data_IF_260958768825
#
_entry.id   IF_260958768825
#
_cell.length_a   1.000
_cell.length_b   1.000
_cell.length_c   1.000
_cell.angle_alpha   90.00
_cell.angle_beta   90.00
_cell.angle_gamma   90.00
#
_symmetry.space_group_name_H-M   'P 1'
#
loop_
_entity.id
_entity.type
_entity.pdbx_description
1 polymer ?
#
# COMPACT_ATOMS: atom_id res chain seq x y z
N UNK A 1 -22.14 8.78 49.02
CA UNK A 1 -22.90 7.97 48.07
C UNK A 1 -23.68 8.78 47.14
N UNK A 2 -21.95 8.83 45.91
CA UNK A 2 -22.31 9.42 45.01
C UNK A 2 -22.63 8.14 43.59
N UNK A 3 -22.20 6.68 44.05
CA UNK A 3 -21.89 5.65 42.85
C UNK A 3 -23.04 5.51 41.72
N UNK A 4 -24.15 5.16 42.03
CA UNK A 4 -25.17 5.18 40.84
C UNK A 4 -26.18 6.18 40.13
N UNK A 5 -26.10 7.47 40.58
CA UNK A 5 -27.01 8.37 39.63
C UNK A 5 -25.82 9.01 38.86
N UNK A 6 -24.48 9.17 38.89
CA UNK A 6 -23.37 9.50 38.22
C UNK A 6 -23.46 7.96 36.88
N UNK A 7 -23.09 6.64 37.17
CA UNK A 7 -22.94 5.91 36.74
C UNK A 7 -24.27 5.31 35.36
N UNK A 8 -25.14 5.76 36.11
CA UNK A 8 -26.75 6.43 35.43
C UNK A 8 -26.78 7.01 34.39
N UNK A 9 -26.43 7.94 34.56
CA UNK A 9 -26.59 9.11 33.77
C UNK A 9 -25.24 9.47 32.85
N UNK A 10 -24.15 8.50 32.81
CA UNK A 10 -22.88 8.63 32.33
C UNK A 10 -23.62 7.24 31.28
N UNK A 11 -23.98 6.61 31.47
CA UNK A 11 -24.76 5.43 30.38
C UNK A 11 -25.69 6.21 29.62
N UNK A 12 -26.91 7.33 29.84
CA UNK A 12 -27.69 8.07 29.59
C UNK A 12 -27.14 8.81 28.59
N UNK A 13 -26.28 9.23 28.58
CA UNK A 13 -25.48 9.94 28.17
C UNK A 13 -24.22 9.34 26.76
N UNK A 14 -24.42 8.20 27.39
CA UNK A 14 -23.66 7.35 25.91
C UNK A 14 -24.33 6.87 25.38
N UNK A 15 -25.43 6.22 25.71
CA UNK A 15 -26.70 5.82 24.85
C UNK A 15 -27.23 6.74 23.36
N UNK A 16 -27.26 8.32 24.12
CA UNK A 16 -27.48 9.35 23.33
C UNK A 16 -26.62 9.69 22.19
N UNK A 17 -25.26 9.92 22.60
CA UNK A 17 -24.08 9.96 21.72
C UNK A 17 -24.17 8.68 20.76
N UNK A 18 -24.53 7.07 21.45
CA UNK A 18 -23.99 6.31 19.93
C UNK A 18 -25.41 6.60 19.29
N UNK A 19 -26.49 6.57 19.68
CA UNK A 19 -27.86 7.35 19.05
C UNK A 19 -27.98 8.24 17.77
N UNK A 20 -26.51 8.89 18.02
CA UNK A 20 -26.57 10.48 17.41
C UNK A 20 -25.63 10.01 15.93
N UNK A 21 -24.80 9.15 16.90
CA UNK A 21 -23.67 8.34 15.73
C UNK A 21 -24.42 7.81 14.54
N UNK A 22 -25.59 6.34 14.97
CA UNK A 22 -26.17 5.60 14.49
C UNK A 22 -27.10 6.48 13.16
N UNK A 23 -27.67 7.03 13.42
CA UNK A 23 -28.31 7.89 12.82
C UNK A 23 -27.40 9.16 11.63
N UNK A 24 -26.46 9.45 12.20
CA UNK A 24 -25.26 10.47 11.07
C UNK A 24 -25.18 9.56 10.32
N UNK A 25 -24.56 8.40 10.52
CA UNK A 25 -23.90 6.99 10.04
C UNK A 25 -25.32 6.29 8.37
N UNK A 26 -26.18 6.56 9.26
CA UNK A 26 -27.93 6.45 8.74
C UNK A 26 -27.83 7.50 7.38
N UNK A 27 -27.66 8.77 7.44
CA UNK A 27 -27.54 9.39 6.77
C UNK A 27 -26.42 10.05 6.00
N UNK A 28 -25.29 9.61 6.48
CA UNK A 28 -24.25 9.39 5.05
C UNK A 28 -24.26 8.41 4.08
N UNK A 29 -25.28 7.01 5.18
CA UNK A 29 -25.05 6.28 4.16
C UNK A 29 -26.40 6.56 2.66
N UNK A 30 -27.44 7.31 3.15
CA UNK A 30 -28.41 7.55 2.62
C UNK A 30 -28.03 8.98 1.41
N UNK A 31 -27.01 9.87 1.89
CA UNK A 31 -26.24 10.76 0.87
C UNK A 31 -25.58 10.70 0.01
N UNK A 32 -25.09 9.58 0.29
CA UNK A 32 -23.67 8.52 -0.75
C UNK A 32 -24.41 7.36 -1.70
N UNK A 33 -26.28 7.60 -1.46
CA UNK A 33 -26.73 6.58 -2.90
C UNK A 33 -27.43 6.74 -3.36
N UNK A 34 -26.92 8.35 -4.19
CA UNK A 34 -27.17 8.64 -5.35
C UNK A 34 -25.84 9.24 -5.90
N UNK A 35 -25.08 9.37 -5.57
CA UNK A 35 -23.57 9.28 -6.31
C UNK A 35 -22.72 7.64 -5.78
N UNK A 36 -23.18 6.92 -7.12
CA UNK A 36 -22.22 5.44 -6.95
C UNK A 36 -20.64 6.01 -7.02
N UNK A 37 -19.81 5.74 -5.55
CA UNK A 37 -18.74 5.25 -5.01
C UNK A 37 -18.09 5.00 -4.10
N UNK A 38 -18.18 3.82 -3.50
CA UNK A 38 -18.25 3.91 -1.84
C UNK A 38 -17.06 3.87 -1.92
N UNK A 39 -16.38 4.43 -1.01
CA UNK A 39 -15.26 4.00 0.03
C UNK A 39 -15.06 3.00 0.82
N UNK A 40 -14.25 1.73 -0.03
CA UNK A 40 -13.97 1.09 0.54
C UNK A 40 -13.05 0.72 1.88
N UNK A 41 -13.56 0.97 3.05
CA UNK A 41 -12.73 1.06 4.25
C UNK A 41 -13.27 0.60 5.79
N UNK A 42 -14.38 0.19 5.22
CA UNK A 42 -15.07 -0.81 6.87
C UNK A 42 -14.54 -2.26 6.00
N UNK A 43 -13.69 -3.15 6.98
CA UNK A 43 -13.38 -4.39 7.10
C UNK A 43 -14.02 -4.93 8.60
N UNK A 44 -15.24 -5.51 8.48
CA UNK A 44 -16.28 -5.81 9.21
C UNK A 44 -14.87 -7.21 9.96
N UNK A 45 -14.51 -7.13 11.28
CA UNK A 45 -14.21 -7.97 11.72
C UNK A 45 -15.59 -9.20 11.94
N UNK A 46 -15.82 -9.81 11.14
CA UNK A 46 -16.96 -11.16 11.42
C UNK A 46 -16.60 -12.59 12.11
N UNK A 47 -15.66 -12.10 13.42
CA UNK A 47 -15.40 -13.17 14.03
C UNK A 47 -16.89 -14.38 14.58
N UNK A 48 -17.00 -14.52 13.48
CA UNK A 48 -18.59 -15.25 13.71
C UNK A 48 -19.02 -16.27 11.93
N UNK A 49 -18.44 -16.75 11.42
CA UNK A 49 -18.82 -17.85 10.58
C UNK A 49 -18.28 -19.45 10.68
N UNK A 50 -18.73 -20.25 11.34
CA UNK A 50 -18.56 -21.27 11.21
C UNK A 50 -20.31 -22.00 11.28
N UNK A 51 -20.73 -21.59 10.44
CA UNK A 51 -22.14 -21.89 9.95
C UNK A 51 -22.29 -22.52 8.65
N UNK A 52 -22.72 -23.35 8.28
CA UNK A 52 -22.90 -23.96 6.40
C UNK A 52 -23.85 -22.91 6.21
N UNK A 53 -24.08 -22.82 5.12
CA UNK A 53 -25.43 -21.86 4.22
C UNK A 53 -25.03 -20.86 3.19
N UNK A 54 -25.72 -21.25 1.81
CA UNK A 54 -25.81 -20.85 0.74
C UNK A 54 -26.01 -19.16 0.97
N UNK A 55 -24.85 -18.50 0.58
CA UNK A 55 -25.54 -16.87 -0.16
C UNK A 55 -24.73 -16.66 -1.42
N UNK A 56 -24.91 -16.48 -2.56
CA UNK A 56 -24.58 -15.88 -3.75
C UNK A 56 -24.01 -14.28 -3.81
N UNK A 57 -22.83 -14.35 -2.91
CA UNK A 57 -22.37 -12.88 -3.20
C UNK A 57 -20.98 -13.79 -3.43
N UNK A 58 -20.46 -13.33 -4.28
CA UNK A 58 -19.33 -14.07 -4.91
C UNK A 58 -18.17 -14.10 -3.93
N UNK A 59 -18.18 -15.14 -3.82
CA UNK A 59 -17.37 -15.85 -2.47
C UNK A 59 -15.96 -15.38 -3.38
N UNK A 60 -14.91 -14.48 -2.66
CA UNK A 60 -13.95 -13.95 -3.52
C UNK A 60 -13.01 -15.29 -3.36
N UNK A 61 -12.65 -15.80 -4.20
CA UNK A 61 -11.40 -16.82 -3.74
C UNK A 61 -10.14 -17.17 -3.19
N UNK A 62 -10.12 -17.88 -2.62
CA UNK A 62 -8.98 -18.05 -1.40
C UNK A 62 -7.42 -18.08 -2.32
N UNK A 63 -6.94 -17.32 -2.66
CA UNK A 63 -5.19 -16.90 -3.24
C UNK A 63 -4.28 -16.59 -2.57
N UNK A 64 -3.84 -17.74 -2.23
CA UNK A 64 -2.37 -17.82 -1.38
C UNK A 64 -1.18 -17.01 -2.12
N UNK A 65 -1.13 -16.09 -1.34
CA UNK A 65 0.23 -15.08 -1.92
C UNK A 65 1.23 -15.38 -0.87
N UNK A 66 1.28 -15.85 0.20
CA UNK A 66 2.71 -15.44 0.94
C UNK A 66 3.07 -17.47 1.34
N UNK A 67 2.24 -18.35 0.83
CA UNK A 67 2.01 -19.52 1.61
C UNK A 67 2.07 -20.58 0.56
N UNK A 68 3.02 -21.44 0.11
CA UNK A 68 3.22 -22.87 -0.33
C UNK A 68 2.18 -23.81 -0.07
N UNK A 69 1.01 -24.44 -0.14
CA UNK A 69 0.51 -25.59 0.07
C UNK A 69 1.15 -26.90 0.03
N UNK A 70 0.81 -27.77 0.75
CA UNK A 70 1.24 -29.39 0.24
C UNK A 70 0.14 -30.22 -0.55
N UNK A 71 -1.47 -29.38 -0.41
CA UNK A 71 -2.60 -29.99 -1.08
C UNK A 71 -2.32 -29.92 -2.53
N UNK A 72 -2.46 -30.56 -3.63
CA UNK A 72 -2.37 -30.22 -4.84
C UNK A 72 -3.79 -29.78 -5.26
N UNK A 73 -5.12 -30.08 -4.40
CA UNK A 73 -6.50 -29.23 -4.94
C UNK A 73 -6.32 -27.37 -4.29
N UNK A 74 -5.27 -26.80 -3.80
CA UNK A 74 -4.81 -25.46 -3.09
C UNK A 74 -4.29 -24.86 -3.75
N UNK A 75 -2.97 -25.94 -4.32
CA UNK A 75 -1.92 -25.54 -4.87
C UNK A 75 -2.10 -24.74 -6.19
N UNK A 76 -3.50 -25.35 -6.88
CA UNK A 76 -3.73 -24.64 -8.40
C UNK A 76 -4.43 -22.96 -7.74
N UNK A 77 -4.44 -22.71 -6.48
CA UNK A 77 -4.81 -21.48 -6.33
C UNK A 77 -4.05 -20.85 -5.97
N UNK A 78 -2.64 -21.24 -5.71
CA UNK A 78 -1.18 -20.48 -5.34
C UNK A 78 -1.33 -19.53 -6.22
N UNK A 79 -1.21 -17.75 -6.18
CA UNK A 79 -0.76 -17.33 -7.38
C UNK A 79 0.60 -16.96 -7.93
N UNK A 80 0.87 -16.74 -9.02
CA UNK A 80 2.46 -17.05 -9.64
C UNK A 80 2.96 -15.67 -9.43
N UNK A 81 4.06 -16.13 -8.62
CA UNK A 81 4.99 -14.43 -8.13
C UNK A 81 5.20 -13.69 -9.57
N UNK A 82 4.59 -12.34 -8.67
CA UNK A 82 5.10 -11.05 -9.88
C UNK A 82 5.96 -11.20 -10.33
N UNK A 83 6.68 -10.99 -11.60
CA UNK A 83 8.08 -10.83 -12.36
C UNK A 83 8.26 -9.40 -12.10
N UNK A 84 9.25 -9.29 -11.20
CA UNK A 84 9.84 -8.19 -11.15
C UNK A 84 10.72 -7.53 -12.17
N UNK A 85 10.08 -6.09 -12.09
CA UNK A 85 11.13 -5.11 -12.98
C UNK A 85 12.05 -5.93 -13.31
N UNK A 86 12.96 -5.25 -14.48
CA UNK A 86 14.20 -6.06 -14.68
C UNK A 86 15.17 -4.99 -14.51
N UNK A 87 15.59 -4.90 -13.39
CA UNK A 87 16.68 -3.67 -13.02
C UNK A 87 18.19 -3.38 -13.51
N UNK A 88 18.30 -4.94 -14.27
CA UNK A 88 19.54 -5.47 -14.54
C UNK A 88 20.11 -3.97 -15.75
N UNK A 89 19.23 -3.36 -16.49
CA UNK A 89 19.32 -2.67 -17.36
C UNK A 89 19.76 -1.37 -16.62
N UNK A 90 19.02 -1.05 -15.97
CA UNK A 90 19.01 0.32 -15.59
C UNK A 90 20.30 -0.10 -14.49
N UNK A 91 21.01 -0.72 -13.96
CA UNK A 91 22.44 -0.51 -13.09
C UNK A 91 23.55 -0.74 -14.26
N UNK A 92 23.66 -1.72 -15.41
CA UNK A 92 24.38 -1.52 -16.65
C UNK A 92 24.39 -0.13 -17.46
N UNK A 93 23.24 0.91 -17.47
CA UNK A 93 22.84 2.08 -17.98
C UNK A 93 23.52 3.21 -16.75
N UNK A 94 23.88 3.40 -15.45
CA UNK A 94 24.00 3.90 -14.66
C UNK A 94 25.54 3.84 -14.40
N UNK A 95 26.01 2.33 -15.16
CA UNK A 95 27.88 2.01 -14.48
C UNK A 95 28.61 2.42 -15.58
N UNK A 96 27.78 2.66 -16.81
CA UNK A 96 28.05 2.60 -18.10
C UNK A 96 28.15 4.53 -17.93
N UNK A 97 27.21 5.27 -16.98
CA UNK A 97 27.32 6.43 -17.41
C UNK A 97 28.24 7.12 -16.16
N UNK A 98 28.42 6.32 -14.84
CA UNK A 98 29.63 6.70 -14.24
C UNK A 98 31.02 6.04 -14.43
N UNK A 99 30.92 5.52 -15.76
CA UNK A 99 32.60 5.29 -16.18
C UNK A 99 32.81 7.23 -16.82
N UNK A 100 33.53 7.55 -15.99
CA UNK A 100 34.68 9.33 -16.87
C UNK A 100 34.96 8.91 -17.91
N UNK A 101 34.61 9.85 -18.48
CA UNK A 101 35.60 10.27 -20.09
C UNK A 101 36.64 10.38 -19.25
N UNK A 102 37.78 10.12 -20.00
CA UNK A 102 39.27 10.18 -19.35
C UNK A 102 39.50 11.33 -20.31
N UNK A 103 39.11 12.69 -20.33
CA UNK A 103 39.23 14.17 -20.37
C UNK A 103 40.56 13.98 -20.24
N UNK A 104 41.60 13.75 -20.61
CA UNK A 104 43.01 14.17 -20.76
C UNK A 104 43.03 15.18 -21.99
N UNK A 105 42.77 16.14 -21.50
CA UNK A 105 43.60 17.57 -22.62
C UNK A 105 44.61 17.36 -22.57
N UNK A 106 45.38 16.64 -23.36
CA UNK A 106 47.08 17.05 -23.58
C UNK A 106 47.42 18.30 -23.82
N UNK A 107 47.95 18.92 -22.35
CA UNK A 107 48.34 20.41 -21.99
C UNK A 107 49.88 20.06 -23.72
N UNK A 108 49.61 21.02 -24.38
CA UNK A 108 50.42 20.79 -25.48
C UNK A 108 51.47 21.74 -24.53
N UNK A 109 52.50 21.33 -24.29
CA UNK A 109 53.34 21.54 -23.35
C UNK A 109 54.57 22.59 -24.11
N UNK A 110 54.53 22.36 -25.59
CA UNK A 110 55.49 23.30 -26.23
C UNK A 110 54.96 24.47 -26.71
N UNK A 111 53.41 24.49 -26.47
CA UNK A 111 52.85 26.53 -26.39
C UNK A 111 52.78 26.89 -25.31
N UNK A 112 52.87 25.88 -24.30
CA UNK A 112 52.63 26.20 -22.81
C UNK A 112 53.93 27.02 -22.04
N UNK A 113 55.28 26.48 -22.43
CA UNK A 113 56.59 27.07 -21.69
C UNK A 113 57.06 28.45 -22.13
N UNK A 114 57.57 29.24 -21.57
CA UNK A 114 58.00 30.50 -22.38
C UNK A 114 59.23 30.13 -22.63
N UNK A 115 59.08 30.15 -24.34
CA UNK A 115 60.59 30.56 -25.11
C UNK A 115 61.79 31.05 -24.57
N UNK A 116 62.59 30.57 -24.20
CA UNK A 116 64.27 31.21 -23.97
C UNK A 116 64.45 32.05 -25.28
N UNK A 117 64.09 33.57 -24.34
CA UNK A 117 64.66 34.69 -25.87
C UNK A 117 66.09 34.62 -26.25
N UNK A 118 66.58 34.66 -27.37
CA UNK A 118 67.83 34.31 -28.26
C UNK A 118 68.38 35.90 -27.51
N UNK A 119 68.89 36.27 -26.74
CA UNK A 119 69.20 37.55 -26.58
C UNK A 119 70.56 37.45 -24.92
#
# INVERSE_FOLDING_TARGET
>A
MESVGSLEEAARKRKERLQALKRKKVSDEEKHADDSEEPLTKIPVSDSSLESGQTETAKKEVAFKNYKPEDDTLQEKVQPPAKLAEVEDHIQDQLEAAKPEPVVEEIDLNNLAPRKPDW
#
